data_IF_894886349754
#
_entry.id   IF_894886349754
#
_cell.length_a   1.000
_cell.length_b   1.000
_cell.length_c   1.000
_cell.angle_alpha   90.00
_cell.angle_beta   90.00
_cell.angle_gamma   90.00
#
_symmetry.space_group_name_H-M   'P 1'
#
loop_
_entity.id
_entity.type
_entity.pdbx_description
1 polymer ?
#
# COMPACT_ATOMS: atom_id res chain seq x y z
N UNK A 1 9.36 2.15 -33.52
CA UNK A 1 10.09 3.10 -33.81
C UNK A 1 11.21 3.49 -33.72
N UNK A 2 12.40 3.91 -34.56
CA UNK A 2 13.96 3.94 -34.40
C UNK A 2 14.09 5.37 -34.55
N UNK A 3 14.94 6.10 -33.82
CA UNK A 3 15.76 7.23 -34.28
C UNK A 3 16.77 7.21 -35.46
N UNK A 4 16.80 8.10 -35.88
CA UNK A 4 17.85 7.80 -36.99
C UNK A 4 18.37 9.28 -37.00
N UNK A 5 19.75 9.67 -37.59
CA UNK A 5 20.63 10.89 -37.91
C UNK A 5 19.36 11.58 -38.86
N UNK A 6 19.21 13.00 -38.81
CA UNK A 6 18.53 13.45 -39.70
C UNK A 6 19.71 13.85 -41.20
N UNK A 7 20.02 13.24 -41.90
CA UNK A 7 20.07 13.07 -43.30
C UNK A 7 20.21 11.71 -43.96
N UNK A 8 19.92 12.19 -45.49
CA UNK A 8 18.96 11.57 -46.42
C UNK A 8 19.27 9.79 -46.74
N UNK A 9 18.15 8.87 -46.84
CA UNK A 9 17.67 7.84 -46.98
C UNK A 9 19.14 6.42 -47.14
N UNK A 10 18.76 6.05 -46.19
CA UNK A 10 19.40 4.48 -46.60
C UNK A 10 18.57 3.36 -46.05
N UNK A 11 17.87 1.95 -46.27
CA UNK A 11 17.00 1.38 -45.81
C UNK A 11 17.77 0.50 -45.16
N UNK A 12 16.85 -0.51 -43.94
CA UNK A 12 17.66 -1.24 -43.01
C UNK A 12 16.95 -2.76 -42.90
N UNK A 13 17.11 -4.18 -43.03
CA UNK A 13 15.51 -5.21 -42.88
C UNK A 13 15.30 -5.78 -41.71
N UNK A 14 15.43 -7.30 -41.75
CA UNK A 14 14.85 -7.85 -40.90
C UNK A 14 15.76 -8.76 -40.08
N UNK A 15 15.68 -9.99 -39.13
CA UNK A 15 14.35 -10.66 -38.48
C UNK A 15 14.84 -11.52 -36.86
N UNK A 16 13.90 -11.63 -36.13
CA UNK A 16 13.60 -12.64 -35.24
C UNK A 16 13.99 -13.86 -35.21
N UNK A 17 14.33 -15.29 -34.47
CA UNK A 17 13.72 -15.31 -33.25
C UNK A 17 13.81 -16.03 -31.82
N UNK A 18 13.47 -16.54 -30.60
CA UNK A 18 12.49 -17.44 -30.05
C UNK A 18 12.47 -19.31 -30.66
N UNK A 19 12.63 -19.74 -29.78
CA UNK A 19 12.01 -20.40 -28.15
C UNK A 19 12.91 -21.60 -27.68
N UNK A 20 11.94 -22.44 -26.73
CA UNK A 20 11.07 -22.19 -25.59
C UNK A 20 11.72 -23.50 -24.63
N UNK A 21 10.63 -23.80 -23.13
CA UNK A 21 10.60 -25.14 -22.86
C UNK A 21 11.28 -25.38 -21.52
N UNK A 22 11.34 -26.28 -19.93
CA UNK A 22 10.03 -26.12 -19.09
C UNK A 22 10.31 -27.73 -18.27
N UNK A 23 10.13 -27.01 -16.96
CA UNK A 23 9.21 -27.97 -15.69
C UNK A 23 10.20 -28.98 -14.90
N UNK A 24 9.62 -30.01 -13.99
CA UNK A 24 8.16 -30.52 -13.24
C UNK A 24 9.04 -31.11 -11.71
N UNK A 25 8.15 -31.58 -10.52
CA UNK A 25 7.41 -32.33 -9.65
C UNK A 25 8.55 -32.85 -8.73
N UNK A 26 8.46 -33.11 -7.21
CA UNK A 26 7.92 -33.40 -6.16
C UNK A 26 7.85 -34.73 -4.92
N UNK A 27 7.52 -35.17 -3.60
CA UNK A 27 6.72 -34.79 -3.37
C UNK A 27 6.69 -35.43 -1.71
N UNK A 28 6.00 -35.55 -1.22
CA UNK A 28 5.26 -36.47 0.69
C UNK A 28 6.11 -36.83 1.98
N UNK A 29 5.57 -36.83 2.76
CA UNK A 29 5.41 -36.48 4.14
C UNK A 29 5.41 -38.44 5.35
N UNK A 30 5.68 -38.05 6.52
CA UNK A 30 5.22 -39.16 7.46
C UNK A 30 4.30 -38.91 8.61
N UNK A 31 4.00 -39.45 10.22
CA UNK A 31 3.46 -39.04 11.07
C UNK A 31 3.78 -39.92 12.21
N UNK A 32 3.67 -40.02 13.46
CA UNK A 32 3.85 -40.28 14.78
C UNK A 32 2.83 -41.27 15.85
N UNK A 33 2.94 -41.92 16.63
CA UNK A 33 2.19 -42.69 17.66
C UNK A 33 1.28 -42.43 18.76
N UNK A 34 0.78 -43.29 19.62
CA UNK A 34 -0.18 -43.70 21.02
C UNK A 34 0.36 -43.65 22.32
N UNK A 35 -0.06 -43.73 23.15
CA UNK A 35 0.37 -43.87 24.68
C UNK A 35 -0.78 -45.05 25.36
N UNK A 36 -0.23 -45.43 26.25
CA UNK A 36 -0.72 -46.48 27.29
C UNK A 36 -0.69 -46.11 28.65
N UNK A 37 -1.29 -46.40 29.54
CA UNK A 37 -1.42 -46.68 31.14
C UNK A 37 -0.97 -48.06 31.35
N UNK A 38 -0.07 -48.22 32.29
CA UNK A 38 0.82 -49.36 33.70
C UNK A 38 0.30 -49.38 34.86
N UNK A 39 0.41 -50.81 35.33
CA UNK A 39 0.09 -51.46 36.71
C UNK A 39 1.63 -51.92 37.20
N UNK A 40 1.70 -51.56 38.44
CA UNK A 40 3.22 -52.10 39.12
C UNK A 40 2.71 -53.51 39.54
N UNK A 41 3.20 -54.41 39.26
CA UNK A 41 3.65 -55.88 39.35
C UNK A 41 5.07 -56.29 39.88
N UNK A 42 5.46 -57.01 40.77
CA UNK A 42 6.88 -57.30 41.05
C UNK A 42 7.35 -59.11 40.22
N UNK A 43 6.40 -60.03 40.53
CA UNK A 43 5.88 -60.90 39.80
C UNK A 43 4.46 -61.50 39.95
N UNK A 44 3.84 -62.27 38.93
CA UNK A 44 2.71 -62.62 38.61
C UNK A 44 2.09 -63.13 39.50
N UNK A 45 1.54 -62.86 41.20
CA UNK A 45 1.34 -63.21 42.23
C UNK A 45 1.66 -62.11 43.07
N UNK A 46 2.25 -61.04 42.85
CA UNK A 46 2.13 -59.54 44.35
C UNK A 46 2.49 -58.17 43.42
N UNK A 47 1.39 -57.84 44.00
CA UNK A 47 1.39 -56.18 43.99
C UNK A 47 2.53 -55.80 45.20
N UNK A 48 3.20 -54.54 44.74
CA UNK A 48 3.80 -54.02 45.96
C UNK A 48 2.76 -52.91 46.03
N UNK A 49 2.34 -53.14 47.52
CA UNK A 49 1.33 -52.14 48.10
C UNK A 49 1.80 -50.88 48.03
N UNK A 50 1.23 -49.77 47.92
CA UNK A 50 1.31 -48.27 47.71
C UNK A 50 2.79 -47.59 47.23
N UNK A 51 2.95 -48.53 45.51
CA UNK A 51 3.84 -48.26 44.65
C UNK A 51 3.58 -47.82 43.45
N UNK A 52 3.87 -46.50 42.93
CA UNK A 52 3.78 -46.07 41.70
C UNK A 52 4.92 -45.69 40.33
N UNK A 53 4.56 -45.04 39.15
CA UNK A 53 5.46 -44.95 38.69
C UNK A 53 6.01 -45.84 37.17
N UNK A 54 6.63 -45.27 36.20
CA UNK A 54 6.88 -45.95 35.09
C UNK A 54 7.62 -47.37 34.97
N UNK A 55 8.01 -46.85 36.37
CA UNK A 55 9.46 -48.06 37.04
C UNK A 55 8.77 -48.59 38.18
N UNK A 56 7.91 -48.96 38.48
CA UNK A 56 7.85 -48.85 40.16
C UNK A 56 8.95 -48.52 41.15
N UNK A 57 9.12 -46.98 40.93
CA UNK A 57 10.01 -47.25 41.91
C UNK A 57 9.64 -45.79 42.82
N UNK A 58 8.23 -45.76 42.79
CA UNK A 58 8.07 -43.58 43.93
C UNK A 58 6.96 -44.78 44.39
N UNK A 59 6.49 -44.15 45.45
CA UNK A 59 5.47 -44.44 46.33
C UNK A 59 4.30 -43.58 45.79
N UNK A 60 3.53 -44.35 46.00
CA UNK A 60 1.85 -43.67 45.58
C UNK A 60 1.54 -42.55 46.44
N UNK A 61 0.58 -41.84 46.47
CA UNK A 61 0.29 -40.73 47.39
C UNK A 61 0.26 -41.23 48.81
N UNK A 62 0.46 -40.49 49.72
CA UNK A 62 0.19 -41.48 51.06
C UNK A 62 0.92 -42.11 51.55
N UNK A 63 2.18 -42.85 50.96
CA UNK A 63 2.64 -43.92 51.45
C UNK A 63 4.33 -43.06 50.99
N UNK A 64 5.36 -44.10 51.84
CA UNK A 64 6.52 -43.63 52.05
C UNK A 64 7.04 -44.95 52.23
N UNK A 65 8.79 -44.31 52.64
CA UNK A 65 9.84 -45.29 52.64
C UNK A 65 10.02 -47.11 52.30
N UNK A 66 9.91 -46.48 50.26
CA UNK A 66 10.04 -47.52 49.63
C UNK A 66 11.13 -48.72 50.00
N UNK A 67 10.67 -50.07 49.88
CA UNK A 67 11.71 -51.04 50.43
C UNK A 67 11.25 -52.32 49.58
N UNK A 68 11.49 -53.03 49.44
CA UNK A 68 11.61 -55.08 49.11
C UNK A 68 9.74 -55.31 48.77
N UNK A 69 9.04 -55.26 49.66
CA UNK A 69 7.49 -55.16 50.39
C UNK A 69 6.93 -54.26 49.61
N UNK A 70 7.04 -53.41 49.31
CA UNK A 70 6.09 -51.78 48.78
C UNK A 70 6.81 -50.67 49.77
N UNK A 71 5.33 -49.32 49.44
CA UNK A 71 5.83 -48.19 50.21
C UNK A 71 4.84 -48.58 51.68
N UNK A 72 4.87 -48.08 52.80
CA UNK A 72 4.15 -47.96 54.18
C UNK A 72 3.12 -46.92 53.82
N UNK A 73 1.85 -47.15 54.84
CA UNK A 73 0.70 -46.27 54.39
C UNK A 73 1.17 -45.02 55.40
N UNK A 74 1.15 -43.88 55.09
CA UNK A 74 1.50 -42.77 56.18
C UNK A 74 0.28 -42.21 56.67
N UNK A 75 1.02 -41.93 58.05
CA UNK A 75 -0.56 -41.12 58.99
C UNK A 75 -0.76 -39.91 58.21
N UNK A 76 -1.85 -39.44 59.07
CA UNK A 76 -2.69 -38.52 58.54
C UNK A 76 -2.10 -37.04 59.36
N UNK A 77 -1.71 -36.33 58.10
CA UNK A 77 -0.73 -35.15 58.65
C UNK A 77 -2.27 -33.99 59.20
N UNK A 78 -1.42 -33.21 59.81
CA UNK A 78 -2.00 -31.85 61.07
C UNK A 78 -2.80 -30.92 60.20
N UNK A 79 -2.08 -30.89 59.03
CA UNK A 79 -2.69 -29.62 58.65
C UNK A 79 -2.78 -29.91 56.80
N UNK A 80 -4.38 -29.75 56.78
CA UNK A 80 -5.20 -29.72 55.77
C UNK A 80 -3.78 -29.53 54.69
N UNK A 81 -3.28 -28.46 54.09
CA UNK A 81 -2.32 -28.90 53.08
C UNK A 81 -1.19 -29.30 53.19
N UNK A 82 -0.88 -29.94 54.49
CA UNK A 82 0.43 -31.17 54.49
C UNK A 82 0.56 -32.28 53.72
N UNK A 83 1.67 -32.66 52.59
CA UNK A 83 1.90 -34.18 52.48
C UNK A 83 2.70 -35.08 53.23
N UNK A 84 2.59 -36.09 52.48
CA UNK A 84 3.27 -36.95 53.63
C UNK A 84 4.90 -36.92 52.47
N UNK A 85 6.29 -36.81 52.99
CA UNK A 85 7.15 -37.21 52.43
C UNK A 85 7.26 -38.80 52.07
N UNK A 86 7.77 -38.99 50.47
CA UNK A 86 7.65 -40.60 50.44
C UNK A 86 9.17 -41.24 50.77
N UNK A 87 10.09 -40.64 51.68
CA UNK A 87 10.88 -41.13 51.98
C UNK A 87 10.98 -41.40 53.42
N UNK A 88 10.74 -40.63 54.46
CA UNK A 88 10.64 -40.52 55.61
C UNK A 88 9.51 -40.63 56.43
N UNK A 89 8.49 -40.30 55.77
CA UNK A 89 6.98 -40.09 56.36
C UNK A 89 6.58 -39.07 56.76
N UNK A 90 7.16 -38.51 57.28
CA UNK A 90 7.30 -36.94 58.03
C UNK A 90 6.12 -35.80 57.10
N UNK A 91 4.92 -35.40 57.70
CA UNK A 91 4.30 -34.26 57.48
C UNK A 91 4.78 -32.74 57.00
N UNK A 92 5.46 -32.95 55.55
CA UNK A 92 5.40 -31.36 55.09
C UNK A 92 4.88 -30.88 53.67
N UNK A 93 5.25 -29.58 54.20
CA UNK A 93 4.14 -28.67 52.92
C UNK A 93 5.12 -29.00 51.67
N UNK A 94 4.08 -29.22 50.38
CA UNK A 94 4.51 -29.13 49.07
C UNK A 94 5.44 -27.84 48.37
N UNK A 95 6.02 -29.08 47.65
CA UNK A 95 7.22 -28.00 46.97
C UNK A 95 6.81 -26.45 46.54
N UNK A 96 7.52 -25.42 47.06
CA UNK A 96 7.34 -24.05 46.62
C UNK A 96 6.35 -23.45 47.38
N UNK A 97 5.56 -24.36 48.71
CA UNK A 97 5.23 -23.41 49.48
C UNK A 97 4.95 -22.75 50.61
N UNK A 98 3.84 -21.92 51.23
CA UNK A 98 4.30 -21.26 52.37
C UNK A 98 2.86 -21.30 53.31
N UNK A 99 3.23 -20.45 54.70
CA UNK A 99 1.78 -20.82 55.32
C UNK A 99 1.20 -21.92 56.47
N UNK A 100 0.81 -21.90 57.30
CA UNK A 100 -0.12 -22.83 58.17
C UNK A 100 -0.36 -24.11 57.70
N UNK A 101 -0.97 -23.71 56.94
CA UNK A 101 -2.03 -24.53 55.97
C UNK A 101 -1.06 -24.82 54.65
N UNK A 102 0.34 -24.37 53.78
CA UNK A 102 0.72 -24.31 53.04
C UNK A 102 0.25 -23.93 51.80
N UNK A 103 -0.69 -22.58 52.03
CA UNK A 103 -1.99 -22.77 51.04
C UNK A 103 -1.25 -21.19 50.40
N UNK A 104 -0.19 -20.68 50.37
CA UNK A 104 -0.04 -19.99 49.82
C UNK A 104 1.99 -19.92 48.45
N UNK A 105 1.86 -19.89 47.21
CA UNK A 105 3.42 -19.94 46.75
C UNK A 105 4.27 -18.80 47.57
N UNK A 106 5.60 -19.61 47.32
CA UNK A 106 6.98 -18.79 47.90
C UNK A 106 6.82 -17.72 46.63
N UNK A 107 7.81 -16.29 47.11
CA UNK A 107 7.92 -15.40 46.06
C UNK A 107 8.68 -15.62 44.57
N UNK A 108 8.96 -16.72 44.47
CA UNK A 108 9.21 -17.33 43.19
C UNK A 108 8.54 -18.53 42.76
N UNK A 109 7.54 -18.42 42.57
CA UNK A 109 6.77 -19.19 42.64
C UNK A 109 5.42 -19.35 42.27
N UNK A 110 4.08 -19.91 41.50
CA UNK A 110 2.97 -19.86 41.25
C UNK A 110 2.11 -21.00 40.60
N UNK A 111 0.90 -20.91 40.39
CA UNK A 111 0.33 -22.33 39.62
C UNK A 111 0.41 -23.08 40.84
N UNK A 112 -0.38 -22.88 42.18
CA UNK A 112 -0.37 -23.77 43.12
C UNK A 112 -1.10 -24.74 42.93
N UNK A 113 -1.03 -25.93 43.53
CA UNK A 113 -1.30 -27.35 43.92
C UNK A 113 -1.56 -28.32 44.47
N UNK A 114 -2.29 -28.74 45.70
CA UNK A 114 -2.62 -28.78 47.07
C UNK A 114 -1.60 -30.19 47.32
N UNK A 115 -1.47 -31.36 45.96
CA UNK A 115 -0.55 -32.41 46.16
C UNK A 115 1.13 -31.93 45.39
N UNK A 116 1.18 -30.96 45.34
CA UNK A 116 2.21 -30.63 44.18
C UNK A 116 3.05 -29.82 44.34
N UNK A 117 2.32 -28.79 45.44
CA UNK A 117 2.50 -27.10 45.12
C UNK A 117 2.87 -26.54 44.40
N UNK A 118 3.59 -25.37 44.32
CA UNK A 118 3.52 -24.43 43.24
C UNK A 118 4.97 -24.61 41.95
N UNK A 119 4.73 -24.35 40.95
CA UNK A 119 5.80 -24.22 40.25
C UNK A 119 6.40 -22.97 40.34
N UNK A 120 7.47 -23.11 39.76
CA UNK A 120 9.19 -22.24 40.10
C UNK A 120 8.64 -21.17 39.03
N UNK A 121 9.22 -19.69 38.93
CA UNK A 121 8.91 -19.19 38.05
C UNK A 121 10.53 -19.32 37.71
N UNK A 122 10.33 -19.11 36.17
CA UNK A 122 11.17 -19.66 34.99
C UNK A 122 11.50 -18.18 33.60
N UNK A 123 11.57 -16.76 34.50
CA UNK A 123 11.77 -15.77 33.95
C UNK A 123 13.19 -16.02 33.24
N UNK A 124 12.83 -15.06 31.96
CA UNK A 124 14.37 -14.80 31.30
C UNK A 124 15.72 -14.23 32.23
N UNK A 125 16.55 -14.43 32.27
CA UNK A 125 17.62 -13.13 33.14
C UNK A 125 18.30 -11.87 32.24
N UNK A 126 17.65 -12.18 31.18
CA UNK A 126 18.46 -11.13 30.19
C UNK A 126 16.91 -9.75 29.96
N UNK A 127 15.73 -10.64 29.83
CA UNK A 127 14.54 -9.74 28.81
C UNK A 127 13.58 -9.51 30.63
N UNK A 128 13.74 -9.94 31.59
CA UNK A 128 12.88 -9.73 32.86
C UNK A 128 13.76 -8.62 33.67
N UNK A 129 12.60 -8.26 34.83
CA UNK A 129 13.37 -7.61 35.52
C UNK A 129 13.04 -8.18 37.15
N UNK A 130 14.19 -8.99 37.31
CA UNK A 130 13.92 -10.27 38.11
C UNK A 130 13.55 -11.72 37.67
N UNK A 131 14.10 -12.54 39.18
CA UNK A 131 13.26 -13.67 38.73
C UNK A 131 11.89 -14.22 38.71
N UNK A 132 11.39 -13.15 40.31
CA UNK A 132 10.28 -13.37 40.90
C UNK A 132 8.93 -12.94 39.61
N UNK A 133 7.44 -13.93 39.56
CA UNK A 133 7.10 -14.04 38.76
C UNK A 133 5.60 -13.57 39.39
N UNK A 134 4.37 -13.05 38.82
CA UNK A 134 3.11 -13.01 39.82
C UNK A 134 2.74 -14.37 39.61
N UNK A 135 2.12 -14.69 41.10
CA UNK A 135 1.68 -15.97 41.76
C UNK A 135 0.40 -16.14 41.19
N UNK A 136 -0.60 -15.56 40.44
CA UNK A 136 -1.64 -16.10 39.98
C UNK A 136 -1.71 -16.77 38.37
N UNK A 137 -0.65 -16.17 37.97
CA UNK A 137 -1.04 -16.55 36.21
C UNK A 137 0.86 -16.62 36.05
N UNK A 138 1.75 -16.96 36.43
CA UNK A 138 3.12 -16.74 36.26
C UNK A 138 3.88 -15.82 35.34
N UNK A 139 3.13 -15.10 35.06
CA UNK A 139 3.25 -13.52 34.21
C UNK A 139 4.92 -12.96 35.44
N UNK A 140 6.03 -13.28 34.37
CA UNK A 140 7.18 -12.11 34.93
C UNK A 140 7.44 -10.56 34.18
N UNK A 141 7.89 -9.75 35.07
CA UNK A 141 7.79 -8.63 35.01
C UNK A 141 8.91 -8.03 33.56
N UNK A 142 8.59 -7.96 32.75
CA UNK A 142 8.90 -7.67 31.42
C UNK A 142 9.77 -6.51 31.47
N UNK A 143 11.08 -5.94 30.66
CA UNK A 143 12.05 -4.84 30.28
C UNK A 143 11.37 -4.08 28.95
N UNK A 144 11.41 -3.33 28.58
CA UNK A 144 10.31 -2.65 28.01
C UNK A 144 10.70 -3.20 26.51
N UNK A 145 11.90 -4.09 26.05
CA UNK A 145 11.89 -4.31 24.25
C UNK A 145 11.58 -6.07 24.61
N UNK A 146 10.54 -6.65 25.45
CA UNK A 146 10.96 -8.06 26.12
C UNK A 146 9.34 -7.91 26.46
N UNK A 147 8.79 -9.59 26.07
CA UNK A 147 7.71 -9.97 26.02
C UNK A 147 7.46 -11.24 26.22
N UNK A 148 6.27 -12.11 26.59
CA UNK A 148 5.77 -13.67 26.35
C UNK A 148 5.71 -13.61 28.45
N UNK A 149 5.23 -15.19 28.39
CA UNK A 149 5.61 -15.02 29.33
C UNK A 149 6.44 -15.03 30.78
N UNK A 150 7.50 -15.69 30.37
CA UNK A 150 9.10 -15.40 30.44
C UNK A 150 10.03 -14.37 30.58
N UNK A 151 8.95 -13.62 29.77
CA UNK A 151 9.94 -12.72 29.11
C UNK A 151 11.16 -13.03 28.07
N UNK A 152 10.90 -13.94 27.23
CA UNK A 152 11.94 -14.95 26.39
C UNK A 152 11.62 -14.56 25.06
N UNK A 153 11.21 -13.31 25.05
CA UNK A 153 10.71 -13.16 23.50
C UNK A 153 11.05 -11.33 23.57
N UNK A 154 11.46 -11.00 21.84
CA UNK A 154 11.24 -9.35 21.79
C UNK A 154 9.78 -8.95 21.61
N UNK A 155 9.62 -7.43 21.76
CA UNK A 155 8.38 -6.76 21.88
C UNK A 155 7.74 -6.34 20.21
N UNK A 156 7.10 -6.30 20.33
CA UNK A 156 6.44 -5.73 19.26
C UNK A 156 7.40 -4.96 18.20
N UNK A 157 7.96 -4.71 17.03
CA UNK A 157 9.49 -4.10 16.31
C UNK A 157 10.61 -4.26 16.88
N UNK A 158 10.52 -5.35 17.73
CA UNK A 158 12.22 -5.89 18.36
C UNK A 158 12.25 -7.22 17.66
N UNK A 159 13.66 -7.91 17.25
CA UNK A 159 13.80 -8.90 16.88
C UNK A 159 15.36 -9.13 17.83
N UNK A 160 15.73 -10.41 17.19
CA UNK A 160 17.17 -11.02 17.61
C UNK A 160 17.25 -11.51 19.51
N UNK A 161 16.56 -12.16 19.82
CA UNK A 161 16.31 -12.45 21.20
C UNK A 161 17.58 -13.47 21.48
N UNK A 162 18.57 -13.25 22.77
CA UNK A 162 18.57 -12.63 23.42
C UNK A 162 19.12 -10.97 23.71
N UNK A 163 19.35 -10.50 22.19
CA UNK A 163 19.92 -9.14 22.07
C UNK A 163 18.78 -8.35 21.51
N UNK A 164 17.58 -8.30 21.56
CA UNK A 164 16.34 -7.51 21.23
C UNK A 164 16.76 -6.26 20.54
N UNK A 165 17.14 -6.07 18.89
CA UNK A 165 17.64 -5.32 18.24
C UNK A 165 16.01 -4.52 17.14
N UNK A 166 15.94 -2.77 17.65
CA UNK A 166 14.30 -2.50 17.27
C UNK A 166 14.12 -2.69 15.77
N UNK A 167 13.63 -2.89 15.05
CA UNK A 167 12.95 -3.21 13.89
C UNK A 167 13.18 -1.53 12.74
N UNK A 168 13.05 -1.10 12.75
CA UNK A 168 13.48 0.36 12.14
C UNK A 168 12.86 0.37 11.08
N UNK A 169 12.25 -0.09 10.60
CA UNK A 169 11.37 -0.46 9.28
C UNK A 169 10.80 1.42 8.46
N UNK A 170 11.23 1.42 7.75
CA UNK A 170 10.69 2.84 6.97
C UNK A 170 9.33 2.78 6.84
N UNK A 171 8.26 3.41 7.35
CA UNK A 171 6.86 3.78 7.39
C UNK A 171 6.36 4.09 5.44
N UNK A 172 7.34 4.51 5.29
CA UNK A 172 7.29 4.99 3.51
C UNK A 172 7.36 3.68 2.56
N UNK A 173 8.08 3.01 2.62
CA UNK A 173 8.13 1.85 1.99
C UNK A 173 7.53 0.43 2.80
N UNK A 174 7.26 0.08 3.72
CA UNK A 174 6.89 -1.40 4.55
C UNK A 174 5.29 -1.35 4.39
N UNK A 175 4.66 -2.12 4.35
CA UNK A 175 2.99 -2.41 4.19
C UNK A 175 2.51 -1.79 5.69
N UNK A 176 1.53 -0.78 5.37
CA UNK A 176 1.33 -0.70 6.32
C UNK A 176 0.01 -1.61 6.90
N UNK A 177 -0.27 -2.34 6.88
CA UNK A 177 -0.84 -3.93 7.52
C UNK A 177 -0.02 -4.41 9.11
N UNK A 178 1.30 -4.52 8.69
CA UNK A 178 2.33 -4.80 9.43
C UNK A 178 2.70 -3.67 10.68
N UNK A 179 2.20 -2.45 10.26
CA UNK A 179 2.60 -1.54 11.19
C UNK A 179 1.38 -1.43 12.11
N UNK A 180 1.92 -0.96 13.81
CA UNK A 180 0.61 -1.11 14.79
C UNK A 180 0.88 0.55 14.62
N UNK A 181 -0.47 0.58 15.44
CA UNK A 181 -0.88 2.21 15.46
C UNK A 181 0.20 3.06 16.14
N UNK A 182 1.52 2.81 17.04
CA UNK A 182 2.21 3.35 17.44
C UNK A 182 3.18 3.40 16.43
N UNK A 183 2.87 3.53 15.15
CA UNK A 183 4.26 3.41 13.89
C UNK A 183 5.28 2.49 14.44
N UNK A 184 5.31 2.03 15.04
CA UNK A 184 6.27 0.82 15.29
C UNK A 184 5.85 -0.74 14.14
N UNK A 185 6.45 -0.77 13.45
CA UNK A 185 6.44 -2.46 12.54
C UNK A 185 6.84 -3.69 13.17
N UNK A 186 6.48 -4.72 12.42
CA UNK A 186 6.82 -5.96 12.54
C UNK A 186 8.22 -6.26 11.67
N UNK A 187 8.98 -6.98 11.73
CA UNK A 187 9.89 -7.50 10.95
C UNK A 187 10.13 -9.15 11.75
N UNK A 188 11.06 -9.88 10.36
CA UNK A 188 10.93 -11.30 10.88
C UNK A 188 11.94 -11.34 11.75
N UNK A 189 12.58 -12.68 12.06
CA UNK A 189 13.81 -13.10 12.73
C UNK A 189 14.92 -12.56 12.29
N UNK A 190 15.02 -12.28 11.18
CA UNK A 190 16.64 -11.34 10.24
C UNK A 190 16.48 -9.72 10.28
N UNK A 191 15.55 -9.37 10.87
CA UNK A 191 15.23 -7.72 11.16
C UNK A 191 14.88 -7.26 9.87
N UNK A 192 14.50 -8.15 8.51
CA UNK A 192 13.30 -8.16 7.21
C UNK A 192 12.33 -7.53 7.59
N UNK A 193 12.05 -6.25 7.08
CA UNK A 193 10.52 -5.60 7.40
C UNK A 193 9.86 -6.07 6.09
N UNK A 194 8.48 -6.44 5.90
CA UNK A 194 7.72 -6.34 5.15
C UNK A 194 7.41 -5.49 4.11
N UNK A 195 7.94 -5.27 3.25
CA UNK A 195 8.14 -4.24 1.76
C UNK A 195 6.71 -3.92 0.97
N UNK A 196 6.53 -2.72 0.66
CA UNK A 196 5.27 -2.72 -0.61
C UNK A 196 6.34 -2.78 -1.81
N UNK A 197 5.30 -3.63 -2.97
CA UNK A 197 5.76 -3.98 -4.41
C UNK A 197 6.98 -3.32 -4.97
N UNK A 198 7.09 -2.15 -5.07
CA UNK A 198 8.05 -1.32 -5.65
C UNK A 198 9.32 -1.27 -4.42
N UNK A 199 9.94 -1.77 -3.14
CA UNK A 199 10.62 -1.50 -2.25
C UNK A 199 11.11 -2.87 -1.77
N UNK A 200 12.39 -2.19 -1.43
CA UNK A 200 13.03 -3.01 -1.25
C UNK A 200 14.08 -2.83 0.05
N UNK A 201 15.11 -3.75 0.59
CA UNK A 201 16.21 -3.54 1.98
C UNK A 201 15.47 -3.63 3.06
N UNK A 202 16.68 -4.15 3.85
CA UNK A 202 16.34 -4.46 5.13
C UNK A 202 15.20 -4.02 5.95
N UNK A 203 15.00 -2.72 5.76
CA UNK A 203 13.62 -1.45 6.25
C UNK A 203 13.24 -0.57 5.39
N UNK A 204 13.37 -1.57 3.95
CA UNK A 204 12.11 -0.86 3.15
C UNK A 204 12.21 0.64 2.76
N UNK A 205 13.63 0.73 3.10
CA UNK A 205 14.04 2.36 2.48
C UNK A 205 14.57 2.80 1.11
N UNK A 206 14.65 2.06 0.40
CA UNK A 206 15.14 1.90 -1.22
C UNK A 206 14.20 1.31 -1.67
N UNK A 207 14.34 2.30 -3.44
CA UNK A 207 13.39 2.22 -4.22
C UNK A 207 14.18 0.49 -4.94
N UNK A 208 13.13 -0.35 -5.68
CA UNK A 208 13.63 -1.45 -6.23
C UNK A 208 14.00 -1.07 -7.39
N UNK A 209 14.62 -2.10 -8.23
CA UNK A 209 15.07 -1.98 -10.03
C UNK A 209 14.20 -1.39 -10.33
N UNK A 210 14.91 -0.10 -11.35
CA UNK A 210 13.56 -0.10 -12.10
C UNK A 210 11.94 0.85 -11.75
N UNK A 211 12.54 1.71 -10.44
CA UNK A 211 11.36 2.62 -9.77
C UNK A 211 12.23 3.66 -8.52
N UNK A 212 11.23 4.60 -8.42
CA UNK A 212 11.97 5.72 -8.06
C UNK A 212 10.83 6.71 -7.15
N UNK A 213 11.18 7.25 -6.02
CA UNK A 213 10.34 8.20 -5.58
C UNK A 213 9.93 7.58 -4.59
N UNK A 214 10.45 7.36 -3.27
CA UNK A 214 9.54 6.44 -2.06
C UNK A 214 8.51 7.74 -1.09
N UNK A 215 7.02 7.17 -1.93
CA UNK A 215 5.99 7.55 -1.12
C UNK A 215 5.54 6.96 0.18
N UNK A 216 4.97 7.50 1.18
CA UNK A 216 4.15 6.84 2.32
C UNK A 216 2.61 6.42 1.97
N UNK A 217 2.46 7.70 0.89
CA UNK A 217 0.75 7.86 0.21
C UNK A 217 0.93 7.05 -1.23
N UNK A 218 1.84 6.26 -1.45
CA UNK A 218 2.31 5.76 -2.95
C UNK A 218 1.49 4.27 -2.06
N UNK A 219 0.66 3.31 -2.20
CA UNK A 219 0.80 1.61 -1.89
C UNK A 219 1.66 1.11 -2.73
N UNK A 220 2.26 1.17 -3.73
CA UNK A 220 3.48 0.40 -4.23
C UNK A 220 4.73 1.03 -3.42
N UNK A 221 4.93 1.90 -2.74
CA UNK A 221 5.97 2.91 -2.34
C UNK A 221 6.82 3.66 -2.98
N UNK A 222 7.26 2.99 -4.31
CA UNK A 222 8.21 4.01 -5.15
C UNK A 222 7.37 3.77 -6.28
N UNK A 223 7.68 4.23 -7.35
CA UNK A 223 7.05 4.75 -8.24
C UNK A 223 7.83 3.96 -9.68
N UNK A 224 7.09 3.26 -10.65
CA UNK A 224 8.13 2.27 -11.39
C UNK A 224 8.01 3.35 -12.40
N UNK A 225 9.22 3.31 -13.22
CA UNK A 225 10.11 4.18 -14.25
C UNK A 225 9.66 4.10 -15.71
N UNK A 226 9.30 4.96 -16.23
CA UNK A 226 8.59 5.15 -17.58
C UNK A 226 9.20 5.70 -18.74
N UNK A 227 10.83 5.35 -18.81
CA UNK A 227 11.48 5.65 -19.72
C UNK A 227 11.23 5.16 -21.28
N UNK A 228 10.12 5.18 -21.81
CA UNK A 228 9.13 4.99 -23.23
C UNK A 228 10.25 3.33 -23.86
N UNK A 229 10.19 2.71 -22.78
CA UNK A 229 11.41 1.20 -23.27
C UNK A 229 12.56 1.64 -24.11
N UNK A 230 13.19 2.50 -23.09
CA UNK A 230 14.25 3.27 -24.08
C UNK A 230 15.72 2.72 -22.64
N UNK A 231 15.51 2.80 -21.64
CA UNK A 231 16.11 2.12 -20.18
C UNK A 231 15.14 2.06 -19.46
N UNK A 232 15.25 1.29 -17.99
CA UNK A 232 15.12 1.12 -16.58
C UNK A 232 15.52 1.63 -16.21
N UNK A 233 16.49 2.62 -16.07
CA UNK A 233 17.19 3.56 -14.69
C UNK A 233 16.46 4.67 -15.34
N UNK A 234 15.78 4.92 -13.69
CA UNK A 234 15.26 6.61 -13.55
C UNK A 234 15.79 6.63 -12.48
N UNK A 235 15.68 8.23 -12.08
CA UNK A 235 15.85 8.67 -10.80
C UNK A 235 14.13 9.48 -10.21
N UNK A 236 13.94 10.12 -9.10
CA UNK A 236 13.50 11.29 -8.85
C UNK A 236 13.86 12.48 -9.42
N UNK A 237 13.35 13.33 -10.44
CA UNK A 237 14.05 14.36 -10.66
C UNK A 237 14.02 15.82 -9.83
N UNK A 238 15.04 16.77 -10.26
CA UNK A 238 15.21 17.97 -9.13
C UNK A 238 14.71 19.14 -9.73
N UNK A 239 13.21 18.44 -11.00
CA UNK A 239 12.50 19.61 -11.10
C UNK A 239 11.38 20.10 -9.81
N UNK A 240 10.86 21.08 -10.43
CA UNK A 240 9.87 21.75 -9.10
C UNK A 240 8.28 22.03 -9.53
N UNK A 241 7.42 22.14 -9.07
CA UNK A 241 5.89 22.55 -10.04
C UNK A 241 5.94 24.13 -9.88
N UNK A 242 5.79 24.38 -11.37
CA UNK A 242 5.38 26.13 -11.81
C UNK A 242 3.55 25.22 -12.03
N UNK A 243 2.79 26.27 -11.90
CA UNK A 243 1.67 26.67 -12.70
C UNK A 243 1.57 27.08 -14.07
N UNK A 244 1.02 26.59 -15.27
CA UNK A 244 0.69 27.20 -16.41
C UNK A 244 -0.70 27.75 -16.51
N UNK A 245 -1.30 28.82 -16.49
CA UNK A 245 -2.31 29.26 -16.08
C UNK A 245 -3.18 29.77 -17.58
N UNK A 246 -4.38 29.52 -17.93
CA UNK A 246 -5.19 29.72 -19.00
C UNK A 246 -6.08 31.42 -18.35
N UNK A 247 -6.68 31.89 -19.53
CA UNK A 247 -7.59 33.12 -19.02
C UNK A 247 -9.42 32.65 -18.56
N UNK A 248 -9.75 33.15 -17.95
CA UNK A 248 -11.01 33.03 -17.43
C UNK A 248 -12.12 33.27 -19.03
N UNK A 249 -12.58 32.27 -18.83
CA UNK A 249 -14.38 32.64 -20.52
C UNK A 249 -15.16 32.09 -19.68
N UNK A 250 -16.24 33.10 -20.38
CA UNK A 250 -17.83 32.34 -20.22
C UNK A 250 -18.11 32.89 -21.46
N UNK A 251 -19.42 32.02 -21.75
CA UNK A 251 -20.01 32.14 -22.38
C UNK A 251 -21.96 32.87 -21.91
N UNK A 252 -22.67 33.31 -22.51
CA UNK A 252 -24.10 33.80 -22.30
C UNK A 252 -24.53 33.20 -23.59
N UNK A 253 -25.77 32.01 -23.16
CA UNK A 253 -26.75 31.52 -24.28
C UNK A 253 -27.81 32.40 -24.63
N UNK A 254 -28.14 32.95 -26.00
CA UNK A 254 -28.89 33.81 -26.57
C UNK A 254 -29.26 33.22 -27.91
N UNK A 255 -29.82 33.94 -29.11
CA UNK A 255 -30.18 33.72 -30.43
C UNK A 255 -29.90 34.26 -31.36
N UNK A 256 -29.82 34.58 -32.55
CA UNK A 256 -30.05 33.37 -33.06
C UNK A 256 -28.93 32.35 -33.36
N UNK A 257 -28.86 30.68 -33.84
CA UNK A 257 -27.66 29.88 -33.82
C UNK A 257 -26.81 29.52 -34.12
N UNK A 258 -25.70 29.82 -33.11
CA UNK A 258 -24.26 29.47 -33.75
C UNK A 258 -23.66 28.52 -33.08
N UNK A 259 -23.52 27.27 -33.73
CA UNK A 259 -22.65 25.83 -33.96
C UNK A 259 -22.21 25.15 -32.98
N UNK A 260 -22.06 24.25 -31.98
CA UNK A 260 -20.84 23.64 -31.09
C UNK A 260 -20.15 22.94 -32.67
N UNK A 261 -18.71 22.67 -32.15
CA UNK A 261 -18.37 21.63 -33.27
C UNK A 261 -17.92 20.32 -32.27
N UNK A 262 -18.17 19.51 -33.28
CA UNK A 262 -18.57 17.57 -32.68
C UNK A 262 -17.36 17.58 -32.58
N UNK A 263 -16.31 16.95 -31.98
CA UNK A 263 -15.04 16.15 -32.34
C UNK A 263 -14.96 15.17 -30.90
N UNK A 264 -14.60 13.91 -31.30
CA UNK A 264 -14.02 12.83 -29.89
C UNK A 264 -15.36 12.71 -29.86
N UNK A 265 -16.82 12.66 -30.31
CA UNK A 265 -17.93 12.39 -29.98
C UNK A 265 -18.31 13.26 -28.64
N UNK A 266 -17.70 14.41 -28.56
CA UNK A 266 -18.31 15.52 -27.41
C UNK A 266 -18.50 16.47 -28.21
N UNK A 267 -19.29 17.30 -27.84
CA UNK A 267 -20.03 18.78 -28.44
C UNK A 267 -18.72 19.86 -27.51
N UNK A 268 -18.19 20.57 -28.28
CA UNK A 268 -17.07 21.71 -28.15
C UNK A 268 -17.35 22.92 -28.21
N UNK A 269 -17.58 24.02 -27.49
CA UNK A 269 -17.23 25.23 -27.38
C UNK A 269 -15.75 25.63 -28.27
N UNK A 270 -16.15 26.89 -29.08
CA UNK A 270 -15.26 26.71 -30.10
C UNK A 270 -14.53 27.82 -29.28
N UNK A 271 -12.67 28.27 -29.10
CA UNK A 271 -11.85 29.42 -28.20
C UNK A 271 -12.66 30.62 -28.07
N UNK A 272 -13.55 31.15 -29.68
CA UNK A 272 -14.06 32.44 -29.55
C UNK A 272 -15.30 32.67 -30.24
N UNK A 273 -16.58 33.21 -30.50
CA UNK A 273 -16.56 34.39 -29.02
C UNK A 273 -17.10 34.33 -28.19
N UNK A 274 -17.83 34.94 -27.29
CA UNK A 274 -18.40 34.70 -25.82
C UNK A 274 -19.97 34.96 -25.57
N UNK A 275 -20.74 34.72 -27.02
CA UNK A 275 -21.80 34.77 -27.07
C UNK A 275 -22.39 33.40 -27.87
N UNK A 276 -22.84 32.30 -26.94
CA UNK A 276 -23.42 31.26 -27.85
C UNK A 276 -25.19 30.97 -27.78
N UNK A 277 -25.06 30.18 -28.70
CA UNK A 277 -26.91 30.57 -28.55
C UNK A 277 -27.74 29.04 -28.48
N UNK A 278 -28.65 28.67 -27.49
CA UNK A 278 -28.74 27.14 -27.06
C UNK A 278 -29.57 26.79 -28.14
N UNK A 279 -29.31 25.53 -28.58
CA UNK A 279 -30.06 24.65 -29.52
C UNK A 279 -29.18 23.87 -29.95
N UNK A 280 -29.79 22.18 -30.07
CA UNK A 280 -30.83 21.76 -29.53
C UNK A 280 -30.89 21.20 -27.90
N UNK A 281 -31.85 20.94 -27.66
CA UNK A 281 -31.80 20.11 -26.04
C UNK A 281 -31.36 18.40 -26.21
N UNK A 282 -30.14 18.68 -26.81
CA UNK A 282 -29.34 17.11 -26.53
C UNK A 282 -29.12 17.08 -25.28
N UNK A 283 -29.39 15.80 -24.35
CA UNK A 283 -28.67 15.62 -22.90
C UNK A 283 -27.58 15.24 -22.92
N UNK A 284 -26.91 15.66 -23.41
CA UNK A 284 -25.10 15.70 -23.92
C UNK A 284 -24.84 17.19 -23.45
N UNK A 285 -23.93 17.42 -22.59
CA UNK A 285 -23.18 18.88 -22.31
C UNK A 285 -22.10 19.36 -22.63
N UNK A 286 -21.86 20.54 -22.88
CA UNK A 286 -20.87 20.95 -23.94
C UNK A 286 -20.03 21.01 -22.69
N UNK A 287 -18.09 20.95 -23.84
CA UNK A 287 -17.45 21.00 -23.36
C UNK A 287 -16.26 22.29 -23.86
N UNK A 288 -15.39 23.13 -22.66
CA UNK A 288 -14.41 23.66 -22.55
C UNK A 288 -12.99 22.96 -23.62
N UNK A 289 -12.82 23.66 -24.38
CA UNK A 289 -11.25 23.19 -24.88
C UNK A 289 -10.54 23.91 -24.36
N UNK A 290 -8.96 23.46 -23.53
CA UNK A 290 -8.15 24.40 -23.24
C UNK A 290 -7.04 24.85 -23.90
N UNK A 291 -6.76 26.11 -23.77
CA UNK A 291 -6.03 26.77 -25.29
C UNK A 291 -4.36 25.64 -25.26
N UNK A 292 -3.69 26.23 -26.64
CA UNK A 292 -2.34 25.50 -27.02
C UNK A 292 -1.58 25.36 -26.01
N UNK A 293 -1.31 26.31 -24.71
CA UNK A 293 -0.45 26.30 -24.01
C UNK A 293 -0.76 24.76 -22.95
N UNK A 294 -1.44 24.54 -22.77
CA UNK A 294 -2.57 22.76 -22.03
C UNK A 294 -1.63 21.60 -22.90
N UNK A 295 -1.69 21.82 -24.15
CA UNK A 295 -1.38 20.66 -25.37
C UNK A 295 0.31 20.16 -25.71
N UNK A 296 0.64 19.65 -26.34
CA UNK A 296 1.80 19.03 -26.47
C UNK A 296 2.42 18.20 -25.30
N UNK A 297 3.81 18.09 -25.43
CA UNK A 297 4.20 16.96 -24.62
C UNK A 297 4.06 17.54 -23.04
N UNK A 298 3.40 16.47 -21.96
CA UNK A 298 3.37 17.03 -20.68
C UNK A 298 3.54 15.50 -19.97
N UNK A 299 4.57 15.60 -20.03
CA UNK A 299 4.71 14.19 -19.43
C UNK A 299 5.38 14.43 -18.14
N UNK A 300 5.70 15.78 -18.27
CA UNK A 300 6.35 16.57 -16.80
C UNK A 300 5.31 17.18 -15.97
N UNK A 301 3.67 16.94 -16.50
CA UNK A 301 2.65 17.22 -15.40
C UNK A 301 1.92 15.62 -14.91
N UNK A 302 3.13 14.87 -14.81
CA UNK A 302 2.36 13.72 -14.31
C UNK A 302 2.23 13.88 -13.16
N UNK A 303 1.86 12.76 -12.15
CA UNK A 303 1.16 13.39 -10.40
C UNK A 303 1.16 14.73 -9.81
N UNK A 304 1.22 15.73 -11.06
CA UNK A 304 0.76 16.93 -10.47
C UNK A 304 -1.20 17.14 -11.02
N UNK A 305 -1.81 18.39 -10.85
CA UNK A 305 -3.24 18.55 -10.68
C UNK A 305 -3.33 19.87 -12.06
N UNK A 306 -4.30 19.43 -12.49
CA UNK A 306 -5.48 20.47 -13.08
C UNK A 306 -5.89 21.05 -12.29
N UNK A 307 -6.54 22.11 -12.30
CA UNK A 307 -7.08 23.16 -11.58
C UNK A 307 -7.97 23.68 -12.37
N UNK A 308 -9.10 24.37 -11.26
CA UNK A 308 -10.80 25.08 -12.55
C UNK A 308 -12.26 25.00 -11.45
N UNK A 309 -12.44 26.41 -12.12
CA UNK A 309 -13.73 26.60 -11.05
C UNK A 309 -14.92 26.86 -11.97
N UNK A 310 -16.29 25.96 -12.08
CA UNK A 310 -17.27 26.07 -12.88
C UNK A 310 -18.35 26.90 -12.25
N UNK A 311 -18.90 27.45 -13.15
CA UNK A 311 -20.49 28.04 -12.68
C UNK A 311 -20.96 28.27 -13.93
N UNK A 312 -22.56 28.05 -13.19
CA UNK A 312 -23.60 27.90 -14.46
C UNK A 312 -25.16 28.44 -13.64
N UNK A 313 -25.71 29.16 -14.84
CA UNK A 313 -26.90 30.21 -13.58
C UNK A 313 -27.31 29.77 -14.85
N UNK A 314 -28.94 29.55 -14.11
CA UNK A 314 -30.30 29.09 -14.38
C UNK A 314 -31.27 30.42 -14.41
N UNK A 315 -31.39 31.18 -15.45
CA UNK A 315 -31.96 32.69 -15.53
C UNK A 315 -33.32 32.48 -15.44
N UNK A 316 -34.03 31.40 -15.85
CA UNK A 316 -35.25 30.76 -16.09
C UNK A 316 -35.47 30.83 -14.89
N UNK A 317 -35.09 30.29 -13.66
CA UNK A 317 -35.70 29.85 -12.46
C UNK A 317 -34.64 30.82 -11.15
N UNK A 318 -33.86 31.63 -11.98
CA UNK A 318 -32.97 32.81 -10.73
C UNK A 318 -32.45 31.96 -10.19
N UNK A 319 -32.03 30.94 -10.61
CA UNK A 319 -30.63 30.16 -9.54
C UNK A 319 -29.36 30.52 -10.10
N UNK A 320 -28.81 31.57 -9.14
CA UNK A 320 -26.94 31.29 -9.72
C UNK A 320 -25.98 30.32 -9.47
N UNK A 321 -24.91 30.01 -10.20
CA UNK A 321 -24.56 28.48 -9.59
C UNK A 321 -25.11 27.68 -9.43
N UNK A 322 -25.90 27.09 -10.63
CA UNK A 322 -26.18 25.69 -11.12
C UNK A 322 -25.33 24.17 -10.48
N UNK A 323 -25.54 23.89 -9.21
CA UNK A 323 -25.24 22.36 -9.17
C UNK A 323 -25.57 21.17 -9.85
N UNK A 324 -24.49 20.26 -10.35
CA UNK A 324 -25.14 19.17 -10.78
C UNK A 324 -26.03 18.45 -10.04
N UNK A 325 -26.91 17.61 -11.11
CA UNK A 325 -27.93 16.56 -10.85
C UNK A 325 -27.34 15.66 -10.33
N UNK A 326 -26.87 14.79 -8.62
CA UNK A 326 -26.55 13.76 -7.82
C UNK A 326 -26.66 12.43 -9.11
N UNK A 327 -27.65 12.70 -9.69
CA UNK A 327 -28.04 11.05 -10.39
C UNK A 327 -28.00 11.14 -12.08
N UNK A 328 -27.25 12.33 -12.12
CA UNK A 328 -26.95 12.68 -13.85
C UNK A 328 -25.39 13.00 -13.73
N UNK A 329 -24.98 13.24 -12.85
CA UNK A 329 -23.61 13.58 -12.77
C UNK A 329 -22.64 12.85 -13.34
N UNK A 330 -22.67 11.62 -12.92
CA UNK A 330 -21.76 10.30 -13.57
C UNK A 330 -21.90 10.26 -14.41
N UNK A 331 -22.62 10.30 -15.16
CA UNK A 331 -23.00 9.86 -16.66
C UNK A 331 -21.84 10.52 -17.98
N UNK A 332 -21.11 11.46 -17.60
CA UNK A 332 -20.79 12.85 -18.59
C UNK A 332 -19.61 12.75 -17.52
N UNK A 333 -18.17 13.13 -18.46
CA UNK A 333 -17.17 12.98 -17.52
C UNK A 333 -16.57 14.80 -17.48
N UNK A 334 -16.20 14.82 -16.32
CA UNK A 334 -15.60 16.63 -15.77
C UNK A 334 -14.81 16.86 -17.27
N UNK A 335 -13.49 15.94 -16.90
CA UNK A 335 -12.23 16.41 -17.67
C UNK A 335 -11.95 15.10 -18.80
N UNK A 336 -11.80 15.46 -20.03
CA UNK A 336 -11.27 14.63 -20.89
C UNK A 336 -9.96 14.70 -21.45
N UNK A 337 -9.21 13.58 -21.65
CA UNK A 337 -7.97 14.00 -21.79
C UNK A 337 -7.81 13.45 -23.26
N UNK A 338 -7.46 13.88 -24.07
CA UNK A 338 -7.08 13.39 -25.62
C UNK A 338 -5.58 13.15 -26.24
N UNK A 339 -4.91 12.49 -26.30
CA UNK A 339 -3.65 11.66 -26.04
C UNK A 339 -3.38 10.92 -27.00
N UNK A 340 -2.62 11.12 -28.00
CA UNK A 340 -1.51 10.51 -29.09
C UNK A 340 -2.14 9.47 -29.80
N UNK A 341 -3.07 10.40 -30.35
CA UNK A 341 -4.36 10.39 -31.65
C UNK A 341 -5.36 9.58 -31.31
N UNK A 342 -5.33 8.31 -30.41
CA UNK A 342 -5.85 7.61 -29.88
C UNK A 342 -6.62 6.72 -28.45
N UNK A 343 -5.99 7.68 -27.90
CA UNK A 343 -5.91 7.45 -26.43
C UNK A 343 -6.63 8.42 -25.59
N UNK A 344 -7.97 8.25 -24.95
CA UNK A 344 -8.96 8.82 -24.98
C UNK A 344 -9.44 7.99 -23.20
N UNK A 345 -9.19 9.42 -22.59
CA UNK A 345 -9.09 9.36 -20.90
C UNK A 345 -10.22 10.04 -20.14
N UNK A 346 -11.21 9.17 -19.08
CA UNK A 346 -12.10 10.28 -18.73
C UNK A 346 -11.69 10.31 -17.26
N UNK A 347 -11.88 11.77 -16.98
CA UNK A 347 -12.26 11.46 -15.22
C UNK A 347 -13.62 12.16 -14.68
N UNK A 348 -14.27 11.44 -13.72
CA UNK A 348 -15.40 11.59 -13.35
C UNK A 348 -15.03 11.87 -11.60
N UNK A 349 -15.30 12.98 -11.55
CA UNK A 349 -14.93 13.17 -9.78
C UNK A 349 -16.08 12.48 -8.77
N UNK A 350 -15.66 11.35 -8.02
CA UNK A 350 -16.82 10.83 -6.86
C UNK A 350 -17.61 11.32 -6.56
N UNK A 351 -17.35 12.89 -5.83
CA UNK A 351 -18.26 13.70 -5.12
C UNK A 351 -18.30 14.97 -5.91
N UNK A 352 -19.55 15.50 -5.58
CA UNK A 352 -19.75 16.84 -6.22
C UNK A 352 -19.37 18.00 -5.66
N UNK A 353 -18.63 18.86 -6.16
CA UNK A 353 -18.17 20.05 -5.66
C UNK A 353 -18.80 21.29 -5.50
N UNK A 354 -19.17 21.84 -4.34
CA UNK A 354 -20.29 22.57 -3.55
C UNK A 354 -19.95 24.17 -4.36
N UNK A 355 -18.38 23.72 -4.36
CA UNK A 355 -17.91 25.76 -4.94
C UNK A 355 -17.59 25.34 -6.41
N UNK A 356 -18.11 24.61 -7.03
CA UNK A 356 -17.60 24.69 -8.56
C UNK A 356 -15.54 24.23 -9.28
N UNK A 357 -15.01 24.70 -7.35
CA UNK A 357 -13.54 24.12 -7.89
C UNK A 357 -13.49 22.57 -7.95
N UNK A 358 -12.78 22.35 -8.58
CA UNK A 358 -12.26 20.85 -9.25
C UNK A 358 -10.65 21.10 -9.12
N UNK A 359 -9.93 19.95 -8.68
CA UNK A 359 -8.36 19.94 -9.06
C UNK A 359 -8.21 18.70 -9.00
N UNK A 360 -7.82 17.80 -10.24
CA UNK A 360 -7.96 16.51 -10.97
C UNK A 360 -6.32 16.48 -11.08
N UNK A 361 -6.20 15.39 -10.27
CA UNK A 361 -4.51 15.14 -10.22
C UNK A 361 -4.30 13.86 -11.85
N UNK A 362 -3.19 14.46 -11.92
CA UNK A 362 -2.36 13.35 -13.18
C UNK A 362 -1.87 12.01 -13.12
N UNK A 363 -2.65 11.62 -12.48
CA UNK A 363 -2.58 10.05 -11.92
C UNK A 363 -3.56 8.82 -12.32
N UNK A 364 -3.08 7.78 -13.02
CA UNK A 364 -3.64 7.25 -13.71
C UNK A 364 -4.89 6.49 -12.86
N UNK A 365 -4.49 5.99 -11.25
CA UNK A 365 -5.97 6.54 -10.33
C UNK A 365 -7.18 7.55 -10.37
N UNK A 366 -7.10 8.29 -11.01
CA UNK A 366 -8.23 9.27 -10.87
C UNK A 366 -8.59 9.16 -12.65
N UNK A 367 -8.07 8.43 -13.95
CA UNK A 367 -8.84 8.09 -15.04
C UNK A 367 -9.21 7.12 -15.55
N UNK A 368 -10.27 7.01 -16.40
CA UNK A 368 -10.70 5.45 -16.64
C UNK A 368 -10.39 5.60 -18.71
N UNK A 369 -10.52 4.68 -19.28
CA UNK A 369 -10.22 4.53 -20.72
C UNK A 369 -11.35 4.69 -21.26
N UNK A 370 -12.04 5.57 -22.19
CA UNK A 370 -13.00 5.47 -22.50
C UNK A 370 -13.60 4.43 -23.63
N UNK A 371 -12.57 3.76 -24.05
CA UNK A 371 -12.80 2.48 -24.96
C UNK A 371 -12.70 1.09 -23.91
N UNK A 372 -12.48 1.22 -22.46
CA UNK A 372 -12.27 0.35 -21.84
C UNK A 372 -12.46 0.20 -20.27
N UNK A 373 -13.28 0.48 -19.93
CA UNK A 373 -13.82 1.57 -18.57
C UNK A 373 -13.55 0.64 -17.62
N UNK A 374 -14.17 -0.55 -17.83
CA UNK A 374 -13.64 -1.47 -16.35
C UNK A 374 -11.95 -2.25 -16.34
N UNK A 375 -11.37 -1.44 -17.24
CA UNK A 375 -10.09 -1.57 -17.00
C UNK A 375 -9.16 -0.81 -16.44
N UNK A 376 -8.64 -0.99 -15.25
CA UNK A 376 -7.94 0.33 -14.32
C UNK A 376 -7.01 0.53 -15.42
N UNK A 377 -6.74 2.47 -15.75
CA UNK A 377 -5.68 3.03 -16.27
C UNK A 377 -4.27 2.81 -16.37
N UNK A 378 -3.24 1.97 -16.65
CA UNK A 378 -1.65 2.03 -16.54
C UNK A 378 -1.25 3.34 -16.76
N UNK A 379 0.00 3.75 -15.30
CA UNK A 379 0.94 4.69 -15.83
C UNK A 379 1.49 4.65 -17.34
N UNK A 380 1.89 3.64 -17.77
CA UNK A 380 2.44 3.67 -19.27
C UNK A 380 1.22 4.09 -20.09
N UNK A 381 -0.30 3.66 -19.93
CA UNK A 381 -0.96 4.15 -20.59
C UNK A 381 -1.22 5.61 -20.44
N UNK A 382 -1.25 6.35 -19.37
CA UNK A 382 -1.19 8.02 -19.20
C UNK A 382 -0.17 8.47 -19.31
N UNK A 383 0.70 8.51 -19.17
CA UNK A 383 2.22 8.66 -19.93
C UNK A 383 2.33 8.70 -21.31
N UNK A 384 1.74 8.15 -22.31
CA UNK A 384 1.94 8.00 -23.36
C UNK A 384 0.70 8.88 -23.99
N UNK A 385 -0.37 9.12 -23.47
CA UNK A 385 -1.24 10.14 -23.46
C UNK A 385 -0.80 11.50 -23.40
N UNK A 386 0.03 11.46 -22.29
CA UNK A 386 0.67 12.75 -21.73
C UNK A 386 2.13 12.99 -22.71
N UNK A 387 2.59 12.22 -23.38
CA UNK A 387 3.95 12.27 -24.48
C UNK A 387 3.17 13.90 -25.73
N UNK A 388 2.54 13.36 -25.87
CA UNK A 388 1.43 14.45 -27.25
C UNK A 388 -0.39 14.35 -26.89
N UNK A 389 -0.27 15.67 -25.87
CA UNK A 389 -1.63 15.78 -25.49
C UNK A 389 -2.18 17.02 -26.85
N UNK A 390 -3.56 16.31 -27.30
CA UNK A 390 -4.03 16.80 -28.76
C UNK A 390 -5.39 17.60 -28.55
N UNK A 391 -5.90 17.41 -26.84
CA UNK A 391 -6.98 18.49 -26.25
C UNK A 391 -7.24 17.68 -24.61
N UNK A 392 -7.26 18.88 -24.20
CA UNK A 392 -8.15 18.47 -22.68
C UNK A 392 -9.44 19.46 -22.93
N UNK A 393 -10.52 18.81 -22.57
CA UNK A 393 -11.99 19.40 -22.92
C UNK A 393 -12.36 19.42 -21.11
N UNK A 394 -13.10 20.01 -20.39
CA UNK A 394 -13.62 20.25 -19.24
C UNK A 394 -14.96 20.58 -19.48
N UNK A 395 -16.02 20.11 -18.44
CA UNK A 395 -17.41 20.37 -18.64
C UNK A 395 -17.58 21.47 -18.57
N UNK A 396 -18.57 22.17 -19.41
CA UNK A 396 -19.21 23.62 -19.19
C UNK A 396 -20.38 23.70 -18.93
N UNK A 397 -21.59 22.52 -18.54
CA UNK A 397 -22.71 22.61 -18.71
C UNK A 397 -22.99 21.66 -17.79
N UNK A 398 -24.06 21.54 -16.57
CA UNK A 398 -24.51 20.65 -15.83
C UNK A 398 -26.14 20.22 -15.87
N UNK A 399 -26.78 21.80 -16.28
CA UNK A 399 -27.84 21.83 -16.70
C UNK A 399 -28.40 21.88 -18.29
N UNK A 400 -29.35 21.61 -18.84
CA UNK A 400 -30.12 22.13 -19.77
C UNK A 400 -30.34 23.73 -20.30
N UNK A 401 -28.91 24.35 -21.33
CA UNK A 401 -29.00 25.81 -21.00
C UNK A 401 -30.36 26.40 -21.84
N UNK A 402 -30.86 27.56 -20.95
CA UNK A 402 -31.79 28.29 -21.29
C UNK A 402 -30.91 29.55 -22.33
N UNK A 403 -32.20 30.00 -23.05
CA UNK A 403 -31.78 31.54 -23.67
C UNK A 403 -31.76 32.78 -22.40
N UNK A 404 -30.63 33.24 -22.07
CA UNK A 404 -30.41 34.13 -21.13
C UNK A 404 -29.77 33.55 -20.16
N UNK A 405 -28.84 31.95 -19.92
CA UNK A 405 -28.75 31.60 -18.55
C UNK A 405 -27.18 31.54 -19.56
N UNK A 406 -25.84 31.35 -18.55
CA UNK A 406 -24.50 31.20 -18.47
C UNK A 406 -23.89 30.37 -18.10
N UNK A 407 -22.59 30.13 -18.99
CA UNK A 407 -21.86 28.94 -18.21
C UNK A 407 -20.66 29.68 -18.29
N UNK A 408 -19.67 29.62 -16.91
CA UNK A 408 -18.20 30.26 -17.16
C UNK A 408 -17.33 29.02 -16.63
N UNK A 409 -15.85 29.49 -17.31
CA UNK A 409 -14.77 28.52 -16.41
C UNK A 409 -13.54 29.50 -16.06
N UNK A 410 -13.43 29.69 -14.53
CA UNK A 410 -12.25 29.95 -14.17
C UNK A 410 -11.53 29.70 -13.47
N UNK A 411 -9.90 30.33 -12.80
CA UNK A 411 -9.11 29.64 -12.07
C UNK A 411 -8.29 28.74 -12.47
N UNK A 412 -8.16 28.64 -14.19
CA UNK A 412 -7.84 26.99 -14.60
C UNK A 412 -6.01 27.86 -14.28
N UNK A 413 -5.72 26.22 -14.26
CA UNK A 413 -4.33 25.61 -14.43
C UNK A 413 -4.13 24.80 -14.01
N UNK A 414 -3.06 24.12 -15.13
CA UNK A 414 -1.81 22.93 -15.18
C UNK A 414 -0.77 23.22 -14.37
N UNK A 415 -0.34 21.92 -13.25
CA UNK A 415 0.80 21.80 -12.76
C UNK A 415 1.99 21.22 -14.16
N UNK A 416 3.25 22.01 -14.07
CA UNK A 416 4.29 21.47 -14.90
C UNK A 416 5.33 21.40 -14.13
N UNK A 417 5.64 20.30 -14.33
CA UNK A 417 7.61 20.14 -13.68
C UNK A 417 8.41 20.76 -14.62
N UNK A 418 9.50 21.69 -13.91
CA UNK A 418 10.38 22.90 -14.87
C UNK A 418 11.76 23.02 -13.82
N UNK A 419 12.72 23.49 -14.57
CA UNK A 419 13.81 23.64 -13.64
C UNK A 419 13.79 24.93 -12.92
N UNK A 420 14.14 25.08 -11.64
CA UNK A 420 14.21 26.03 -10.60
C UNK A 420 14.83 27.67 -11.05
N UNK A 421 13.66 28.31 -11.93
CA UNK A 421 14.48 29.80 -11.77
C UNK A 421 14.26 30.60 -10.94
N UNK A 422 15.52 31.05 -10.10
CA UNK A 422 15.61 31.91 -9.14
C UNK A 422 15.34 33.40 -8.89
N UNK A 423 13.63 33.29 -9.05
CA UNK A 423 12.84 34.93 -9.31
C UNK A 423 11.53 34.85 -8.20
N UNK A 424 11.17 33.60 -7.99
CA UNK A 424 10.33 33.42 -7.16
C UNK A 424 9.42 31.99 -6.14
N UNK A 425 8.88 32.18 -5.46
CA UNK A 425 8.29 30.93 -5.10
C UNK A 425 8.65 29.85 -3.70
N UNK A 426 8.46 29.14 -2.65
CA UNK A 426 8.50 27.87 -2.38
C UNK A 426 8.44 26.79 -2.62
N UNK A 427 9.32 26.58 -3.89
CA UNK A 427 9.59 25.47 -4.79
C UNK A 427 9.04 24.11 -3.97
N UNK A 428 8.20 23.59 -4.31
CA UNK A 428 7.97 22.22 -4.15
C UNK A 428 8.35 21.36 -5.18
N UNK A 429 9.44 20.30 -4.93
CA UNK A 429 9.56 19.14 -5.83
C UNK A 429 8.47 18.65 -6.28
N UNK A 430 9.20 18.33 -7.66
CA UNK A 430 7.79 17.80 -8.67
C UNK A 430 7.90 16.25 -8.54
N UNK A 431 7.69 15.85 -7.10
CA UNK A 431 7.41 14.45 -6.85
C UNK A 431 6.43 13.27 -7.78
N UNK A 432 7.23 12.34 -8.27
CA UNK A 432 6.52 11.25 -9.24
C UNK A 432 6.93 11.58 -10.64
N UNK A 433 7.41 13.37 -11.07
CA UNK A 433 8.26 13.29 -11.90
C UNK A 433 9.91 12.95 -12.03
N UNK A 434 10.14 11.41 -13.07
CA UNK A 434 11.27 11.24 -12.97
C UNK A 434 12.41 11.72 -14.29
N UNK A 435 13.59 10.92 -14.24
CA UNK A 435 14.65 11.40 -14.92
C UNK A 435 15.24 10.21 -15.12
N UNK A 436 15.13 9.78 -16.08
CA UNK A 436 15.93 8.66 -16.95
C UNK A 436 16.85 8.76 -17.73
N UNK A 437 18.06 7.59 -17.60
CA UNK A 437 19.23 7.73 -18.22
C UNK A 437 19.35 7.66 -19.56
N UNK A 438 18.87 8.14 -20.44
CA UNK A 438 18.68 8.12 -21.69
C UNK A 438 19.64 7.89 -23.08
N UNK A 439 19.90 6.90 -23.41
CA UNK A 439 20.45 6.18 -24.34
C UNK A 439 20.52 7.26 -25.59
N UNK A 440 22.17 7.13 -26.19
CA UNK A 440 21.71 7.65 -27.82
C UNK A 440 20.95 8.46 -28.73
N UNK A 441 20.66 9.72 -28.70
CA UNK A 441 19.60 9.72 -29.91
C UNK A 441 17.82 10.04 -29.39
N UNK A 442 17.76 9.56 -27.96
CA UNK A 442 16.47 10.06 -27.07
C UNK A 442 17.16 11.48 -26.25
N UNK A 443 15.92 11.84 -26.00
CA UNK A 443 16.17 12.98 -25.23
C UNK A 443 14.72 13.30 -24.09
N UNK A 444 14.30 14.29 -23.57
CA UNK A 444 13.61 14.24 -22.16
C UNK A 444 13.55 13.36 -21.15
N UNK A 445 12.75 13.91 -20.01
CA UNK A 445 12.89 13.32 -18.83
C UNK A 445 12.44 12.13 -18.69
N UNK A 446 11.58 11.43 -19.84
CA UNK A 446 11.44 10.08 -19.76
C UNK A 446 11.65 9.21 -21.12
N UNK A 447 12.98 9.70 -21.73
CA UNK A 447 13.51 9.54 -23.38
C UNK A 447 12.14 9.51 -24.38
N UNK A 448 11.55 10.01 -24.13
CA UNK A 448 10.49 10.09 -25.61
C UNK A 448 10.69 11.36 -26.42
N UNK A 449 11.54 11.72 -26.54
CA UNK A 449 11.73 13.20 -27.23
C UNK A 449 13.13 12.83 -28.65
N UNK A 450 13.43 13.28 -29.87
CA UNK A 450 14.88 12.90 -30.43
C UNK A 450 16.01 13.62 -29.13
N UNK A 451 17.36 12.91 -29.45
CA UNK A 451 17.71 13.92 -29.08
C UNK A 451 18.31 14.77 -30.07
N UNK A 452 19.02 16.19 -30.19
CA UNK A 452 19.94 16.96 -31.11
C UNK A 452 20.27 16.17 -32.59
N UNK A 453 20.00 16.61 -33.72
CA UNK A 453 20.84 15.85 -34.88
C UNK A 453 19.66 14.50 -35.30
N UNK A 454 18.91 14.31 -33.99
CA UNK A 454 18.07 12.61 -34.25
C UNK A 454 16.31 12.90 -34.89
N UNK A 455 15.99 12.51 -35.65
CA UNK A 455 14.84 12.35 -36.17
C UNK A 455 13.94 10.78 -36.23
N UNK A 456 12.72 10.81 -35.88
CA UNK A 456 11.85 9.94 -35.59
C UNK A 456 11.61 9.26 -36.92
N UNK A 457 12.23 8.14 -37.39
CA UNK A 457 11.81 7.54 -38.32
C UNK A 457 10.10 7.02 -38.61
N UNK A 458 9.36 7.60 -39.53
CA UNK A 458 8.91 6.95 -39.71
C UNK A 458 8.54 5.77 -40.98
N UNK A 459 7.97 4.78 -40.39
CA UNK A 459 7.85 3.42 -41.64
C UNK A 459 6.05 3.49 -42.27
N UNK A 460 6.82 4.09 -43.55
CA UNK A 460 4.97 4.19 -44.14
C UNK A 460 3.99 3.22 -44.11
N UNK A 461 4.20 1.67 -43.30
CA UNK A 461 2.97 0.73 -43.36
C UNK A 461 2.39 0.29 -42.09
N UNK A 462 2.01 1.52 -41.09
CA UNK A 462 1.43 1.15 -40.01
C UNK A 462 -0.25 2.06 -39.69
N UNK A 463 -0.89 1.65 -40.51
CA UNK A 463 -2.63 1.81 -40.89
C UNK A 463 -3.30 2.95 -40.40
N UNK A 464 -2.93 3.89 -41.81
CA UNK A 464 -3.55 4.98 -41.64
C UNK A 464 -2.78 6.15 -41.65
N UNK A 465 -1.74 6.07 -43.02
CA UNK A 465 -1.36 7.92 -42.91
C UNK A 465 -2.06 8.51 -44.16
N UNK A 466 -3.08 8.83 -43.66
CA UNK A 466 -3.50 10.31 -44.21
C UNK A 466 -3.01 11.72 -43.42
N UNK A 467 -2.14 12.15 -43.85
CA UNK A 467 -1.93 13.51 -44.23
C UNK A 467 -0.75 14.09 -43.30
#
# INVERSE_FOLDING_TARGET
MLMVICARNVSMDSSISLADTDARNADAMNKAPKVFTAICIRDSVRVNPGVTGLKCNECAPNHYGLDETGCKECQVCPAPGQVCDPVTGDCVCPPNTVGEMCENCTKNAWNYHPLKGCTLCDCSKVGADGPECNPLNGQCKCRAEYVGLKCDRCTHGFFNFPECTACNCDSAGTDPKACGMSGSCLCDENGQCPCKKNVKGLKCDTCDASSFSLERSNPAGCTECFCFNRTYFCVQSSLVWQQVYALDRQVVFSEPWEYYTKKHNINILKEHPSRYNSYPTDATPLYWPLPRSFLGDRTTSYNGFIRFKIHNDDNRRGINGVLPDAAYFRYFAQVILVGNHRIILEHIPDEISETGRYKVRLHESQWRSRLSPDVPVTRKQLMVALQNVQGIYIRATYNYPARGDAASIKEISIDVAVWENTTDSVNATAIGVEMCECPQGYSGNSCQNPAEGYCRRRQPDYLNSEK
#
